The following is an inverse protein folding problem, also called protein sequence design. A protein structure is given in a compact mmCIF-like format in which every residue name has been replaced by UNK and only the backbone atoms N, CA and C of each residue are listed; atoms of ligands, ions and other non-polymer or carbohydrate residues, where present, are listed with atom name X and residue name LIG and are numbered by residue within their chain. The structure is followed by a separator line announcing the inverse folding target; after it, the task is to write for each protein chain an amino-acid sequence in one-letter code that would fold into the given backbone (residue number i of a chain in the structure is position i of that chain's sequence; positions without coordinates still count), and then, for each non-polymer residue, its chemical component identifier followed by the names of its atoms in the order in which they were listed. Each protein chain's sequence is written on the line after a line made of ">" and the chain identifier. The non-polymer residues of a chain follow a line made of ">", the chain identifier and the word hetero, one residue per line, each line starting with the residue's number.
data_IF_792733414746
#
_entry.id   IF_792733414746
#
_cell.length_a   1.000
_cell.length_b   1.000
_cell.length_c   1.000
_cell.angle_alpha   90.00
_cell.angle_beta   90.00
_cell.angle_gamma   90.00
#
_symmetry.space_group_name_H-M   'P 1'
#
loop_
_entity.id
_entity.type
_entity.pdbx_description
1 polymer ?
#
# COMPACT_ATOMS: atom_id res chain seq x y z
N UNK A 1 25.38 4.55 -12.00
CA UNK A 1 24.43 4.41 -13.58
C UNK A 1 22.68 4.73 -12.71
N UNK A 2 22.21 4.87 -13.79
CA UNK A 2 20.37 5.28 -13.02
C UNK A 2 20.34 4.46 -13.59
N UNK A 3 18.50 4.26 -12.49
CA UNK A 3 18.11 2.56 -12.71
C UNK A 3 16.78 3.13 -13.72
N UNK A 4 16.79 2.74 -14.86
CA UNK A 4 15.67 3.10 -16.00
C UNK A 4 14.18 2.30 -15.14
N UNK A 5 12.86 3.20 -14.96
CA UNK A 5 12.13 3.02 -14.73
C UNK A 5 10.51 2.75 -15.78
N UNK A 6 9.62 1.42 -15.75
CA UNK A 6 8.69 1.71 -16.17
C UNK A 6 7.20 1.62 -15.64
N UNK A 7 6.24 2.22 -15.67
CA UNK A 7 4.90 2.33 -15.16
C UNK A 7 4.10 1.58 -15.94
N UNK A 8 4.01 0.66 -15.33
CA UNK A 8 2.49 0.03 -16.08
C UNK A 8 1.14 0.08 -15.53
N UNK A 9 0.38 1.00 -16.61
CA UNK A 9 -0.74 1.58 -15.99
C UNK A 9 -0.47 3.20 -16.22
N UNK A 10 -1.29 4.19 -17.21
CA UNK A 10 -1.10 5.18 -17.24
C UNK A 10 -2.93 5.67 -16.62
N UNK A 11 -3.03 5.64 -15.60
CA UNK A 11 -4.30 6.20 -14.64
C UNK A 11 -3.61 7.17 -13.98
N UNK A 12 -4.97 8.03 -12.95
CA UNK A 12 -4.16 8.89 -12.47
C UNK A 12 -2.87 9.24 -11.12
N UNK A 13 -3.56 8.15 -10.48
CA UNK A 13 -2.34 7.99 -9.71
C UNK A 13 -0.95 8.10 -10.30
N UNK A 14 -0.60 6.88 -11.39
CA UNK A 14 0.63 6.80 -11.68
C UNK A 14 1.26 8.50 -12.19
N UNK A 15 -0.06 9.13 -12.84
CA UNK A 15 0.24 10.50 -13.03
C UNK A 15 0.67 11.30 -12.42
N UNK A 16 -0.34 11.21 -10.87
CA UNK A 16 0.04 12.38 -9.91
C UNK A 16 1.07 12.19 -8.66
N UNK A 17 1.39 10.64 -8.69
CA UNK A 17 2.35 10.39 -7.96
C UNK A 17 3.81 9.76 -8.41
N UNK A 18 3.50 8.47 -9.20
CA UNK A 18 4.57 7.59 -9.43
C UNK A 18 5.50 8.48 -10.38
N UNK A 19 5.03 8.90 -11.54
CA UNK A 19 6.12 9.67 -12.15
C UNK A 19 6.68 11.00 -11.73
N UNK A 20 5.94 11.69 -11.22
CA UNK A 20 6.57 12.87 -10.39
C UNK A 20 7.68 12.56 -9.35
N UNK A 21 7.26 11.21 -8.95
CA UNK A 21 8.09 10.97 -7.57
C UNK A 21 9.36 10.07 -8.34
N UNK A 22 9.08 9.13 -9.31
CA UNK A 22 10.50 8.93 -10.03
C UNK A 22 11.40 9.97 -10.52
N UNK A 23 10.60 11.25 -10.76
CA UNK A 23 11.45 12.28 -11.45
C UNK A 23 12.19 13.06 -10.03
N UNK A 24 11.96 12.65 -9.41
CA UNK A 24 12.15 13.11 -7.69
C UNK A 24 13.39 12.06 -7.81
N UNK A 25 13.63 10.82 -7.65
CA UNK A 25 14.31 10.49 -6.67
C UNK A 25 15.67 10.36 -7.45
N UNK A 26 16.51 10.19 -6.43
CA UNK A 26 18.20 10.28 -7.08
C UNK A 26 18.71 8.95 -7.49
N UNK A 27 19.17 9.12 -8.66
CA UNK A 27 19.56 8.11 -10.08
C UNK A 27 18.53 7.34 -10.01
N UNK A 28 17.16 7.91 -10.48
CA UNK A 28 15.97 7.02 -11.05
C UNK A 28 15.66 7.81 -12.35
N UNK A 29 15.94 7.02 -13.42
CA UNK A 29 15.19 7.61 -14.88
C UNK A 29 13.58 7.04 -14.96
N UNK A 30 12.25 8.00 -15.78
CA UNK A 30 11.36 7.12 -16.50
C UNK A 30 11.72 6.91 -17.89
N UNK A 31 12.00 6.00 -18.01
CA UNK A 31 11.85 5.55 -19.55
C UNK A 31 10.97 5.31 -20.45
N UNK A 32 9.87 4.51 -19.47
CA UNK A 32 8.80 4.26 -20.14
C UNK A 32 7.10 4.48 -19.44
N UNK A 33 6.21 4.34 -20.18
CA UNK A 33 5.02 3.93 -19.60
C UNK A 33 4.03 3.20 -20.44
N UNK A 34 3.58 2.24 -19.92
CA UNK A 34 2.16 1.03 -20.75
C UNK A 34 0.98 1.92 -20.30
N UNK A 35 0.47 1.69 -21.37
CA UNK A 35 -1.05 1.66 -21.42
C UNK A 35 -2.13 1.03 -22.74
N UNK A 36 -3.28 0.66 -22.43
CA UNK A 36 -3.94 -0.53 -23.69
C UNK A 36 -3.86 0.50 -24.77
N UNK A 37 -4.29 2.11 -24.41
CA UNK A 37 -4.38 2.75 -25.62
C UNK A 37 -2.97 3.35 -25.73
N UNK A 38 -2.39 3.60 -27.03
CA UNK A 38 -1.22 3.91 -27.45
C UNK A 38 -1.42 5.62 -27.15
N UNK A 39 -2.54 6.41 -27.73
CA UNK A 39 -2.34 7.81 -27.99
C UNK A 39 -2.22 8.29 -26.53
N UNK A 40 -2.70 7.50 -25.37
CA UNK A 40 -2.50 7.63 -24.10
C UNK A 40 -1.52 7.64 -23.35
N UNK A 41 -0.74 6.76 -23.75
CA UNK A 41 0.74 6.42 -23.56
C UNK A 41 1.96 7.32 -23.92
N UNK A 42 1.53 7.63 -25.20
CA UNK A 42 2.36 8.69 -26.06
C UNK A 42 1.87 10.07 -25.28
N UNK A 43 0.45 10.72 -24.86
CA UNK A 43 0.90 11.40 -24.03
C UNK A 43 1.52 11.49 -22.40
N UNK A 44 0.93 10.19 -22.05
CA UNK A 44 1.83 10.31 -20.77
C UNK A 44 3.26 10.59 -20.42
N UNK A 45 3.85 9.81 -21.36
CA UNK A 45 4.99 10.06 -21.64
C UNK A 45 5.73 11.61 -21.63
N UNK A 46 4.93 12.24 -22.92
CA UNK A 46 4.98 13.30 -22.90
C UNK A 46 5.20 14.25 -21.83
N UNK A 47 3.84 14.09 -21.33
CA UNK A 47 3.64 15.06 -20.01
C UNK A 47 4.63 14.93 -18.99
N UNK A 48 5.36 13.43 -18.54
CA UNK A 48 6.31 13.14 -17.39
C UNK A 48 7.84 13.47 -18.29
N UNK A 49 8.15 13.57 -19.39
CA UNK A 49 8.95 13.50 -20.27
C UNK A 49 10.05 11.74 -20.04
N UNK A 50 9.47 10.96 -19.88
CA UNK A 50 9.31 9.74 -20.74
C UNK A 50 9.73 9.74 -21.73
N UNK A 51 10.84 8.62 -22.45
CA UNK A 51 11.26 8.35 -23.79
C UNK A 51 10.38 7.46 -24.71
N UNK A 52 9.71 7.15 -24.16
CA UNK A 52 8.63 5.77 -25.15
C UNK A 52 7.34 5.82 -24.29
N UNK A 53 5.73 5.78 -24.98
CA UNK A 53 5.26 5.12 -24.88
C UNK A 53 4.54 3.45 -25.28
N UNK A 54 4.38 2.81 -24.74
CA UNK A 54 3.96 1.53 -25.23
C UNK A 54 2.43 1.08 -24.52
N UNK A 55 1.88 0.41 -26.22
CA UNK A 55 0.69 0.00 -25.96
C UNK A 55 0.89 -2.16 -25.90
N UNK A 56 1.90 -2.07 -25.67
CA UNK A 56 2.23 -3.81 -25.91
C UNK A 56 2.98 -4.00 -24.96
N UNK A 57 2.87 -5.05 -24.02
CA UNK A 57 3.72 -5.31 -22.77
C UNK A 57 5.59 -5.65 -23.28
N UNK A 58 5.18 -6.58 -24.80
CA UNK A 58 6.67 -7.58 -24.86
C UNK A 58 7.44 -6.40 -25.28
N UNK A 59 6.92 -5.43 -25.94
CA UNK A 59 7.69 -4.32 -26.61
C UNK A 59 8.58 -3.30 -25.28
N UNK A 60 7.81 -3.12 -24.14
CA UNK A 60 7.98 -2.15 -23.26
C UNK A 60 9.26 -3.29 -22.53
N UNK A 61 8.80 -4.50 -22.23
CA UNK A 61 9.78 -5.21 -21.39
C UNK A 61 10.95 -5.75 -22.45
N UNK A 62 11.34 -5.68 -23.56
CA UNK A 62 12.02 -6.03 -24.40
C UNK A 62 13.11 -4.52 -24.55
N UNK A 63 12.90 -3.43 -24.10
CA UNK A 63 13.73 -2.14 -23.85
C UNK A 63 14.68 -2.26 -23.19
N UNK A 64 16.08 -2.34 -23.35
CA UNK A 64 17.19 -2.70 -22.65
C UNK A 64 17.48 -1.65 -21.30
N UNK A 65 16.90 -0.35 -21.73
CA UNK A 65 17.00 0.77 -21.16
C UNK A 65 16.32 0.64 -19.11
N UNK A 66 15.24 -0.12 -19.37
CA UNK A 66 14.36 -0.34 -18.41
C UNK A 66 14.82 -1.51 -17.78
N UNK A 67 15.31 -1.50 -15.69
CA UNK A 67 16.29 -2.21 -15.35
C UNK A 67 14.80 -2.81 -14.29
N UNK A 68 13.53 -2.01 -13.87
CA UNK A 68 12.36 -2.26 -12.95
C UNK A 68 10.55 -1.26 -13.53
N UNK A 69 10.39 -1.99 -12.77
CA UNK A 69 9.12 -2.19 -13.08
C UNK A 69 8.21 -1.36 -12.37
N UNK A 70 7.11 -0.02 -11.96
CA UNK A 70 6.22 0.06 -11.16
C UNK A 70 4.91 -0.54 -12.04
N UNK A 71 4.22 -1.44 -10.92
CA UNK A 71 2.96 -2.24 -11.22
C UNK A 71 2.05 -1.17 -10.85
N UNK A 72 1.45 -0.64 -11.77
CA UNK A 72 0.19 0.00 -11.29
C UNK A 72 -1.29 0.40 -12.15
N UNK A 73 -1.35 -0.91 -12.52
CA UNK A 73 -2.69 -1.13 -13.57
C UNK A 73 -3.73 -1.22 -12.23
N UNK A 74 -4.99 -1.67 -12.90
CA UNK A 74 -6.12 -1.84 -11.55
C UNK A 74 -6.00 -3.86 -11.35
N UNK A 75 -6.12 -3.67 -9.97
CA UNK A 75 -5.55 -4.54 -9.05
C UNK A 75 -6.04 -6.20 -9.85
N UNK A 76 -6.78 -6.20 -10.31
CA UNK A 76 -6.96 -7.81 -11.10
C UNK A 76 -5.67 -7.92 -12.53
N UNK A 77 -5.03 -7.02 -12.94
CA UNK A 77 -3.90 -6.87 -13.43
C UNK A 77 -2.68 -7.30 -13.34
N UNK A 78 -2.23 -6.90 -11.49
CA UNK A 78 -1.41 -6.82 -11.29
C UNK A 78 -0.11 -8.03 -11.52
N UNK A 79 -0.96 -9.32 -11.14
CA UNK A 79 -0.25 -10.39 -11.09
C UNK A 79 0.28 -10.93 -12.48
N UNK A 80 -0.39 -10.70 -13.87
CA UNK A 80 -0.39 -10.96 -15.34
C UNK A 80 1.13 -9.88 -15.42
N UNK A 81 1.02 -8.74 -15.27
CA UNK A 81 2.08 -7.62 -15.43
C UNK A 81 3.32 -8.22 -13.95
N UNK A 82 3.02 -9.01 -13.43
CA UNK A 82 4.41 -8.83 -12.55
C UNK A 82 5.10 -10.41 -13.23
N UNK A 83 4.30 -11.39 -13.49
CA UNK A 83 4.56 -12.62 -14.12
C UNK A 83 5.31 -12.41 -15.47
N UNK A 84 5.01 -11.19 -16.41
CA UNK A 84 5.80 -10.77 -17.66
C UNK A 84 7.09 -10.34 -16.96
N UNK A 85 6.69 -9.25 -15.92
CA UNK A 85 8.48 -8.75 -15.42
C UNK A 85 9.20 -9.35 -15.55
N UNK A 86 8.96 -10.05 -14.02
CA UNK A 86 9.57 -10.87 -13.61
C UNK A 86 10.20 -12.21 -14.48
N UNK A 87 9.53 -12.67 -15.32
CA UNK A 87 10.24 -13.51 -16.73
C UNK A 87 10.55 -12.55 -17.89
N UNK A 88 11.42 -11.45 -17.81
CA UNK A 88 11.76 -10.85 -18.56
C UNK A 88 12.84 -10.30 -17.65
N UNK A 89 13.33 -10.72 -16.39
CA UNK A 89 14.00 -10.16 -15.37
C UNK A 89 14.16 -8.73 -15.21
N UNK A 90 13.16 -8.21 -15.36
CA UNK A 90 12.88 -7.02 -14.82
C UNK A 90 12.38 -6.78 -13.11
N UNK A 91 12.74 -5.80 -12.32
CA UNK A 91 12.54 -6.41 -10.62
C UNK A 91 11.13 -5.42 -10.61
N UNK A 92 10.29 -5.89 -9.46
CA UNK A 92 9.18 -5.11 -9.52
C UNK A 92 9.01 -4.73 -8.67
N UNK A 93 8.06 -3.04 -8.42
CA UNK A 93 7.64 -2.65 -7.28
C UNK A 93 5.92 -2.57 -7.73
N UNK A 94 5.46 -3.19 -6.97
CA UNK A 94 3.52 -3.20 -6.74
C UNK A 94 3.04 -2.36 -6.04
N UNK A 95 1.90 -1.78 -6.98
CA UNK A 95 1.08 -1.19 -6.03
C UNK A 95 0.14 -2.05 -5.35
N UNK A 96 -0.28 -1.48 -4.43
CA UNK A 96 -1.42 -2.27 -3.18
C UNK A 96 -2.47 -2.08 -3.97
N UNK A 97 -3.47 -2.83 -3.82
CA UNK A 97 -3.37 -4.17 -3.09
C UNK A 97 -2.50 -5.03 -4.00
N UNK A 98 -1.40 -6.17 -3.25
CA UNK A 98 -0.44 -6.50 -4.42
C UNK A 98 -1.46 -7.32 -5.20
N UNK A 99 -2.55 -8.01 -4.72
CA UNK A 99 -3.45 -9.22 -6.48
C UNK A 99 -4.96 -9.24 -5.47
N UNK A 100 -6.11 -9.60 -5.65
CA UNK A 100 -7.19 -9.83 -5.14
C UNK A 100 -7.20 -11.00 -4.83
N UNK A 101 -6.59 -12.08 -4.67
CA UNK A 101 -6.75 -13.16 -3.95
C UNK A 101 -5.23 -13.56 -3.41
N UNK A 102 -5.24 -14.56 -2.59
CA UNK A 102 -4.10 -14.85 -1.61
C UNK A 102 -3.32 -15.48 -2.56
N UNK A 103 -3.86 -16.49 -2.99
CA UNK A 103 -3.44 -17.61 -4.20
C UNK A 103 -2.80 -16.31 -5.48
N UNK A 104 -2.99 -15.58 -5.99
CA UNK A 104 -2.62 -14.53 -6.36
C UNK A 104 -1.09 -14.12 -6.21
N UNK A 105 -1.16 -13.51 -4.96
CA UNK A 105 -0.30 -12.65 -4.22
C UNK A 105 0.76 -13.41 -4.25
N UNK A 106 0.73 -15.22 -3.78
CA UNK A 106 1.92 -16.11 -3.61
C UNK A 106 2.06 -16.33 -4.88
N UNK A 107 1.47 -16.77 -5.81
CA UNK A 107 2.05 -17.02 -7.27
C UNK A 107 3.23 -15.15 -7.73
N UNK A 108 2.47 -14.24 -7.41
CA UNK A 108 3.74 -12.94 -7.18
C UNK A 108 4.90 -13.36 -6.88
N UNK A 109 4.97 -13.54 -5.41
CA UNK A 109 6.23 -13.85 -4.97
C UNK A 109 7.60 -14.88 -5.22
N UNK A 110 6.58 -16.25 -6.20
CA UNK A 110 6.79 -17.30 -6.28
C UNK A 110 7.62 -17.05 -7.23
N UNK A 111 6.77 -16.51 -8.37
CA UNK A 111 7.77 -15.77 -9.77
C UNK A 111 8.55 -15.47 -9.67
N UNK A 112 8.83 -13.95 -9.01
CA UNK A 112 9.82 -12.96 -8.40
C UNK A 112 11.17 -14.03 -8.25
N UNK A 113 10.43 -14.29 -6.77
CA UNK A 113 11.83 -15.38 -6.60
C UNK A 113 12.72 -16.46 -7.33
N UNK A 114 11.64 -17.30 -8.41
CA UNK A 114 12.23 -17.90 -9.41
C UNK A 114 12.88 -17.34 -10.36
N UNK A 115 12.39 -16.20 -10.63
CA UNK A 115 13.55 -15.51 -11.67
C UNK A 115 14.58 -14.34 -11.18
N UNK A 116 14.77 -14.64 -9.64
CA UNK A 116 15.68 -13.76 -9.49
C UNK A 116 15.61 -12.68 -9.60
N UNK A 117 14.24 -11.74 -9.30
CA UNK A 117 14.16 -10.25 -8.88
C UNK A 117 13.39 -9.65 -8.15
N UNK A 118 13.60 -8.91 -7.52
CA UNK A 118 13.20 -8.44 -6.25
C UNK A 118 11.87 -7.84 -6.27
N UNK A 119 10.76 -7.92 -5.24
CA UNK A 119 9.28 -7.71 -5.19
C UNK A 119 9.34 -6.67 -4.01
N UNK A 120 9.13 -5.79 -4.33
CA UNK A 120 8.41 -4.55 -3.68
C UNK A 120 6.93 -4.26 -3.70
N UNK A 121 6.72 -3.97 -2.29
CA UNK A 121 5.50 -3.56 -2.26
C UNK A 121 5.26 -1.88 -2.14
N UNK A 122 4.23 -0.98 -2.89
CA UNK A 122 3.77 0.37 -2.54
C UNK A 122 3.03 0.71 -1.07
N UNK A 123 3.86 0.47 -0.11
CA UNK A 123 3.40 0.63 1.20
C UNK A 123 4.46 2.15 1.60
N UNK A 124 3.80 3.05 1.49
CA UNK A 124 4.44 4.66 1.30
C UNK A 124 3.97 4.66 2.53
N UNK A 125 2.99 4.46 3.41
CA UNK A 125 2.92 5.36 4.78
C UNK A 125 4.10 4.22 5.86
N UNK A 126 4.77 3.09 5.67
CA UNK A 126 6.32 2.75 6.30
C UNK A 126 7.45 3.97 6.53
N UNK A 127 7.29 4.85 4.76
CA UNK A 127 8.49 6.11 4.97
C UNK A 127 7.85 7.05 5.45
N UNK A 128 6.74 7.44 6.13
CA UNK A 128 6.42 8.67 6.66
C UNK A 128 7.18 8.59 7.95
N UNK A 129 8.10 9.73 8.45
CA UNK A 129 8.60 9.90 9.75
C UNK A 129 8.25 10.02 10.95
N UNK A 130 7.01 10.05 10.95
CA UNK A 130 6.01 9.63 12.19
C UNK A 130 5.89 7.98 12.42
N UNK A 131 5.91 7.44 11.16
CA UNK A 131 5.83 5.85 11.78
C UNK A 131 6.92 4.97 11.76
N UNK A 132 8.43 5.63 10.90
CA UNK A 132 9.16 4.94 11.32
C UNK A 132 9.68 5.38 13.18
N UNK A 133 9.59 6.57 13.82
CA UNK A 133 9.79 6.81 14.91
C UNK A 133 8.77 6.18 15.74
N UNK A 134 7.64 5.94 15.23
CA UNK A 134 6.75 5.06 16.01
C UNK A 134 7.35 3.43 16.30
N UNK A 135 7.65 2.92 14.97
CA UNK A 135 8.08 1.36 15.17
C UNK A 135 9.56 1.08 16.07
N UNK A 136 10.71 2.49 15.94
CA UNK A 136 11.57 2.72 16.61
C UNK A 136 11.30 2.78 18.21
N UNK A 137 10.44 3.35 18.61
CA UNK A 137 9.87 3.73 20.05
C UNK A 137 9.04 2.37 20.43
N UNK A 138 8.63 1.11 19.77
CA UNK A 138 7.89 0.09 19.89
C UNK A 138 9.07 -0.87 20.25
N UNK A 139 10.11 -0.94 19.30
CA UNK A 139 11.10 -2.05 19.02
C UNK A 139 12.20 -1.87 19.92
N UNK A 140 12.52 -0.58 20.73
CA UNK A 140 13.13 0.09 21.82
C UNK A 140 12.46 -0.21 22.99
N UNK A 141 11.30 -0.89 23.04
CA UNK A 141 10.44 -0.55 24.68
C UNK A 141 10.10 0.58 25.21
N UNK A 142 10.28 1.99 24.68
CA UNK A 142 9.96 2.87 24.93
C UNK A 142 8.55 3.09 25.49
N UNK A 143 7.95 2.73 24.86
CA UNK A 143 6.40 2.58 25.46
C UNK A 143 5.69 1.40 26.70
N UNK A 144 6.69 0.83 26.85
CA UNK A 144 6.44 -0.18 27.40
C UNK A 144 5.80 -1.56 26.59
N UNK A 145 5.50 -2.56 26.99
CA UNK A 145 4.92 -3.63 26.34
C UNK A 145 3.70 -2.69 26.19
N UNK A 146 3.32 -2.61 24.46
CA UNK A 146 2.32 -2.36 23.75
C UNK A 146 0.85 -2.52 24.00
N UNK A 147 -0.09 -2.09 24.30
CA UNK A 147 -1.29 -2.87 24.83
C UNK A 147 -2.43 -2.70 23.56
N UNK A 148 -2.72 -1.30 23.25
CA UNK A 148 -3.85 -0.91 22.16
C UNK A 148 -3.03 -0.29 21.18
N UNK A 149 -3.74 -0.76 19.57
CA UNK A 149 -3.22 0.56 18.73
C UNK A 149 -4.59 0.90 18.38
N UNK A 150 -4.19 2.00 17.51
CA UNK A 150 -6.07 2.88 17.12
C UNK A 150 -4.96 3.28 15.71
N UNK A 151 -6.01 2.80 15.11
CA UNK A 151 -5.81 4.07 13.31
C UNK A 151 -6.88 4.08 12.56
N UNK A 152 -6.99 5.15 11.77
CA UNK A 152 -7.90 5.53 11.10
C UNK A 152 -7.41 5.94 10.13
N UNK A 153 -8.62 5.86 8.34
CA UNK A 153 -8.42 6.46 7.38
C UNK A 153 -9.36 7.04 6.86
N UNK A 154 -9.82 7.91 6.90
CA UNK A 154 -11.28 8.05 5.97
C UNK A 154 -10.93 9.15 5.18
N UNK A 155 -11.76 9.57 4.46
CA UNK A 155 -11.76 10.42 3.10
C UNK A 155 -13.51 10.63 2.50
N UNK A 156 -13.32 11.91 2.21
CA UNK A 156 -14.63 12.50 1.71
C UNK A 156 -15.15 14.42 1.91
N UNK A 157 -15.66 14.40 1.62
CA UNK A 157 -15.52 16.39 1.16
C UNK A 157 -17.11 16.59 1.58
N UNK A 158 -17.21 17.43 2.42
CA UNK A 158 -18.19 18.19 3.24
C UNK A 158 -19.37 18.16 1.25
N UNK A 159 -20.81 17.53 2.04
CA UNK A 159 -21.92 17.84 1.03
C UNK A 159 -22.00 16.64 -0.49
N UNK A 160 -20.75 16.08 0.08
CA UNK A 160 -20.37 14.66 -0.94
C UNK A 160 -21.61 13.83 -1.40
N UNK A 161 -22.13 13.89 -2.49
CA UNK A 161 -23.39 12.98 -2.51
C UNK A 161 -22.54 11.78 -2.00
N UNK A 162 -24.28 10.56 -1.18
CA UNK A 162 -23.98 9.65 -0.99
C UNK A 162 -22.91 8.09 -1.66
N UNK A 163 -23.51 8.24 -2.53
CA UNK A 163 -22.38 7.53 -3.55
C UNK A 163 -22.86 8.17 -5.23
N UNK A 164 -21.05 8.80 -6.01
CA UNK A 164 -21.35 8.33 -7.10
C UNK A 164 -20.68 7.66 -7.31
N UNK A 165 -20.85 6.33 -8.30
CA UNK A 165 -19.85 5.26 -9.02
C UNK A 165 -18.99 6.48 -9.89
N UNK A 166 -17.55 5.60 -9.65
CA UNK A 166 -16.36 6.03 -10.44
C UNK A 166 -16.62 5.83 -11.72
N UNK A 167 -16.64 6.27 -12.86
CA UNK A 167 -16.77 5.61 -14.21
C UNK A 167 -15.08 5.93 -14.82
N UNK A 168 -15.54 5.81 -16.13
CA UNK A 168 -14.11 5.81 -17.22
C UNK A 168 -13.09 4.71 -16.22
N UNK A 169 -12.19 5.84 -16.85
CA UNK A 169 -10.76 4.75 -16.41
C UNK A 169 -10.91 4.15 -15.04
N UNK A 170 -11.75 5.20 -14.11
CA UNK A 170 -11.49 4.23 -12.55
C UNK A 170 -13.02 3.33 -12.84
N UNK A 171 -13.99 3.21 -13.49
CA UNK A 171 -14.82 2.44 -12.87
C UNK A 171 -14.62 1.10 -12.93
N UNK A 172 -13.49 0.55 -13.27
CA UNK A 172 -13.24 -0.76 -12.39
C UNK A 172 -13.55 -0.68 -10.65
N UNK A 173 -13.10 0.19 -10.38
CA UNK A 173 -13.25 0.39 -8.77
C UNK A 173 -14.95 -0.19 -8.58
N UNK A 174 -15.78 -0.11 -9.49
CA UNK A 174 -17.19 -0.72 -8.65
C UNK A 174 -17.18 -2.24 -8.96
N UNK A 175 -16.65 -2.68 -9.54
CA UNK A 175 -16.56 -3.98 -9.99
C UNK A 175 -15.62 -4.67 -9.07
N UNK A 176 -16.95 -5.80 -7.46
CA UNK A 176 -16.14 -6.42 -6.85
C UNK A 176 -15.22 -7.50 -7.64
N UNK A 177 -15.21 -8.22 -8.74
CA UNK A 177 -14.19 -9.10 -8.66
C UNK A 177 -12.68 -8.34 -9.36
N UNK A 178 -12.90 -7.42 -10.10
CA UNK A 178 -11.82 -6.38 -9.97
C UNK A 178 -11.03 -5.55 -8.82
N UNK A 179 -11.92 -5.62 -7.77
CA UNK A 179 -11.66 -5.21 -6.25
C UNK A 179 -10.91 -5.86 -5.47
N UNK A 180 -11.37 -7.07 -6.00
CA UNK A 180 -10.80 -8.33 -5.13
C UNK A 180 -12.07 -8.24 -3.81
N UNK A 181 -12.95 -8.00 -3.59
CA UNK A 181 -14.26 -7.84 -3.03
C UNK A 181 -14.58 -7.13 -1.92
N UNK A 182 -13.50 -5.92 -1.69
CA UNK A 182 -13.98 -5.05 -0.93
C UNK A 182 -13.38 -3.77 -1.74
N UNK A 183 -13.56 -2.88 -0.95
CA UNK A 183 -13.70 -1.51 -1.44
C UNK A 183 -12.69 -0.58 -0.68
N UNK A 184 -13.38 0.09 0.32
CA UNK A 184 -12.03 0.70 1.38
C UNK A 184 -10.91 -0.33 2.27
N UNK A 185 -11.69 -1.25 2.71
CA UNK A 185 -10.78 -2.79 2.88
C UNK A 185 -9.59 -2.47 1.74
N UNK A 186 -9.56 -2.73 0.42
CA UNK A 186 -8.85 -3.09 0.08
C UNK A 186 -7.56 -1.66 -0.56
N UNK A 187 -8.68 -0.46 -0.54
CA UNK A 187 -7.89 0.45 -1.04
C UNK A 187 -7.79 1.10 -0.04
N UNK A 188 -7.54 1.47 1.66
CA UNK A 188 -7.43 2.25 2.67
C UNK A 188 -6.89 1.37 3.78
N UNK A 189 -7.90 0.41 4.29
CA UNK A 189 -7.36 -0.81 5.01
C UNK A 189 -6.11 -1.32 5.21
N UNK A 190 -5.62 -1.80 3.72
CA UNK A 190 -4.44 -2.33 3.36
C UNK A 190 -3.26 -1.81 4.37
N UNK A 191 -2.99 -0.58 3.99
CA UNK A 191 -2.42 0.06 4.44
C UNK A 191 -2.44 0.25 5.86
N UNK A 192 -3.11 0.32 6.96
CA UNK A 192 -3.53 0.00 8.18
C UNK A 192 -2.90 -1.28 8.77
N UNK A 193 -3.62 -2.13 8.21
CA UNK A 193 -3.09 -3.12 7.65
C UNK A 193 -1.56 -3.52 8.28
N UNK A 194 -1.31 -3.38 6.97
CA UNK A 194 0.67 -3.33 6.59
C UNK A 194 1.42 -2.26 7.82
N UNK A 195 0.78 -0.64 8.04
CA UNK A 195 1.06 0.09 9.57
C UNK A 195 1.13 -0.73 10.40
N UNK A 196 0.30 -1.30 10.92
CA UNK A 196 0.36 -2.05 12.37
C UNK A 196 1.71 -3.41 12.40
N UNK A 197 1.10 -3.92 11.48
CA UNK A 197 2.35 -5.00 11.46
C UNK A 197 3.90 -4.29 11.25
N UNK A 198 4.18 -3.69 10.69
CA UNK A 198 5.63 -2.41 10.25
C UNK A 198 5.83 -2.03 11.99
N UNK A 199 4.97 -1.28 12.49
CA UNK A 199 5.37 -0.81 13.49
C UNK A 199 5.51 -1.98 14.98
N UNK A 200 4.83 -2.96 15.05
CA UNK A 200 4.26 -3.86 15.89
C UNK A 200 5.59 -4.70 15.55
N UNK A 201 6.20 -5.34 14.40
CA UNK A 201 7.24 -6.15 13.71
C UNK A 201 6.21 -7.26 14.36
N UNK A 202 4.87 -8.27 14.15
CA UNK A 202 4.32 -8.90 14.43
C UNK A 202 3.35 -9.29 13.25
N UNK A 203 2.83 -10.39 13.21
CA UNK A 203 2.06 -10.75 12.84
C UNK A 203 0.32 -10.56 12.96
N UNK A 204 -0.46 -10.05 12.22
CA UNK A 204 -2.08 -10.04 12.76
C UNK A 204 -2.38 -11.84 12.23
N UNK A 205 -3.06 -12.32 13.59
CA UNK A 205 -3.19 -13.44 13.97
C UNK A 205 -4.79 -13.91 13.66
N UNK A 206 -5.61 -12.85 14.17
CA UNK A 206 -7.42 -13.05 14.04
C UNK A 206 -7.54 -11.54 13.94
N UNK A 207 -8.82 -11.64 13.25
CA UNK A 207 -9.58 -10.49 12.59
C UNK A 207 -11.07 -10.67 13.00
N UNK A 208 -12.05 -9.77 13.32
CA UNK A 208 -13.01 -9.37 13.33
C UNK A 208 -13.87 -7.86 12.47
N UNK A 209 -14.82 -7.77 11.45
CA UNK A 209 -15.35 -6.75 10.96
C UNK A 209 -16.39 -6.45 11.03
N UNK A 210 -16.92 -5.40 11.13
CA UNK A 210 -18.37 -5.00 10.56
C UNK A 210 -18.10 -3.69 9.58
N UNK A 211 -18.91 -3.53 8.48
CA UNK A 211 -18.75 -2.65 7.40
C UNK A 211 -20.03 -2.47 6.77
N UNK A 212 -20.35 -1.61 5.81
CA UNK A 212 -21.78 -1.38 5.63
C UNK A 212 -22.28 -2.10 4.33
N UNK A 213 -21.37 -2.40 3.77
CA UNK A 213 -21.44 -3.60 2.75
C UNK A 213 -21.56 -5.21 2.99
N UNK A 214 -20.78 -6.03 2.08
CA UNK A 214 -20.11 -7.43 1.39
C UNK A 214 -21.82 -8.09 1.96
N UNK A 215 -22.67 -7.51 1.12
CA UNK A 215 -24.55 -7.82 0.78
C UNK A 215 -25.00 -8.31 -0.15
N UNK A 216 -25.58 -8.72 -0.79
CA UNK A 216 -25.85 -8.77 -2.36
C UNK A 216 -26.73 -7.70 -2.96
N UNK A 217 -26.92 -6.56 -1.98
CA UNK A 217 -27.55 -5.45 -2.86
C UNK A 217 -26.17 -4.25 -3.05
N UNK A 218 -25.65 -4.17 -1.82
CA UNK A 218 -24.28 -3.36 -1.61
C UNK A 218 -22.93 -4.60 -1.44
N UNK A 219 -22.69 -4.54 -2.60
CA UNK A 219 -20.94 -5.92 -2.54
C UNK A 219 -20.22 -4.85 -1.72
N UNK A 220 -19.71 -4.26 -2.25
CA UNK A 220 -18.62 -3.45 -2.25
C UNK A 220 -19.01 -2.45 -0.71
N UNK A 221 -17.97 -2.29 0.27
CA UNK A 221 -18.60 -1.72 1.27
C UNK A 221 -17.92 0.11 0.58
N UNK A 222 -18.60 1.13 2.09
CA UNK A 222 -18.19 2.14 1.67
C UNK A 222 -17.38 2.72 3.23
N UNK A 223 -17.40 2.11 4.07
CA UNK A 223 -17.17 2.02 5.54
C UNK A 223 -16.37 0.93 6.09
N UNK A 224 -15.90 0.43 6.74
CA UNK A 224 -15.61 -0.89 7.55
C UNK A 224 -14.67 -0.62 8.85
N UNK A 225 -14.63 -1.24 10.03
CA UNK A 225 -14.64 -1.10 11.03
C UNK A 225 -13.87 -2.31 11.88
N UNK A 226 -12.59 -2.66 12.04
CA UNK A 226 -12.42 -3.93 12.14
C UNK A 226 -11.42 -3.72 13.67
N UNK A 227 -10.93 -5.33 14.41
CA UNK A 227 -10.47 -5.32 15.41
C UNK A 227 -9.91 -6.41 14.99
N UNK A 228 -8.40 -6.23 14.99
CA UNK A 228 -7.32 -7.05 14.98
C UNK A 228 -6.22 -7.66 16.30
N UNK A 229 -6.59 -8.70 16.11
CA UNK A 229 -5.61 -9.43 17.03
C UNK A 229 -3.72 -10.12 16.59
N UNK A 230 -2.77 -9.14 17.29
CA UNK A 230 -1.55 -9.54 16.96
C UNK A 230 -0.61 -11.12 17.96
N UNK A 231 0.36 -11.35 17.47
CA UNK A 231 0.40 -12.97 18.08
C UNK A 231 0.68 -12.72 19.40
N UNK A 232 1.27 -11.71 20.33
CA UNK A 232 1.45 -11.39 21.74
C UNK A 232 0.20 -11.12 22.25
N UNK A 233 -1.21 -10.98 21.39
CA UNK A 233 -2.34 -10.84 21.63
C UNK A 233 -2.91 -9.35 21.94
N UNK A 234 -1.92 -8.26 21.75
CA UNK A 234 -2.24 -6.95 21.27
C UNK A 234 -3.58 -6.95 20.72
N UNK A 235 -4.21 -5.87 20.55
CA UNK A 235 -5.26 -5.70 19.65
C UNK A 235 -5.11 -4.63 19.28
N UNK A 236 -5.59 -4.52 18.18
CA UNK A 236 -5.36 -3.15 17.15
C UNK A 236 -6.67 -3.07 16.55
N UNK A 237 -7.29 -1.76 16.57
CA UNK A 237 -8.72 -1.25 16.28
C UNK A 237 -8.74 -0.26 15.19
N UNK A 238 -9.25 -0.57 13.83
CA UNK A 238 -8.68 0.01 12.71
C UNK A 238 -10.46 0.32 12.14
N UNK A 239 -10.23 1.63 11.59
CA UNK A 239 -11.18 2.10 10.72
C UNK A 239 -11.01 2.97 9.13
N UNK A 240 -11.63 2.66 8.42
CA UNK A 240 -11.39 3.06 7.24
C UNK A 240 -12.57 3.40 6.32
N UNK A 241 -12.72 4.40 5.70
CA UNK A 241 -13.91 4.85 5.14
C UNK A 241 -13.61 5.96 4.05
N UNK A 242 -14.80 5.68 3.26
CA UNK A 242 -15.26 6.86 2.34
C UNK A 242 -16.50 7.87 2.23
N UNK A 243 -16.83 9.01 1.81
CA UNK A 243 -17.93 9.82 2.59
C UNK A 243 -17.53 10.46 3.70
N UNK A 244 -16.70 10.04 4.86
CA UNK A 244 -16.06 11.05 5.95
C UNK A 244 -15.47 11.88 5.93
N UNK A 245 -15.88 13.04 5.68
CA UNK A 245 -15.48 14.13 5.88
C UNK A 245 -14.91 14.81 6.82
N UNK A 246 -13.44 15.46 7.29
CA UNK A 246 -13.13 16.52 7.86
C UNK A 246 -12.19 14.84 9.01
N UNK A 247 -11.89 13.99 8.74
CA UNK A 247 -10.97 13.06 9.39
C UNK A 247 -10.07 12.97 9.80
N UNK A 248 -9.55 12.74 11.02
CA UNK A 248 -8.07 12.88 11.33
C UNK A 248 -7.51 12.34 10.97
N UNK A 249 -7.46 10.96 10.71
CA UNK A 249 -6.70 10.18 10.14
C UNK A 249 -5.08 9.91 11.07
N UNK A 250 -5.73 9.65 12.09
CA UNK A 250 -4.62 9.31 13.43
C UNK A 250 -4.30 7.85 13.57
N UNK A 251 -3.07 8.14 14.19
CA UNK A 251 -2.53 6.46 14.65
C UNK A 251 -2.10 6.67 16.07
N UNK A 252 -2.45 6.19 17.10
CA UNK A 252 -2.39 6.08 18.13
C UNK A 252 -1.78 4.88 18.75
N UNK A 253 -1.18 4.82 20.02
CA UNK A 253 -0.24 3.63 20.50
C UNK A 253 -0.42 3.92 21.85
N UNK A 254 -0.80 2.87 22.56
CA UNK A 254 -0.73 2.72 24.01
C UNK A 254 -0.15 1.71 24.65
N UNK A 255 0.85 1.80 25.20
CA UNK A 255 1.70 1.11 25.76
C UNK A 255 1.53 1.09 27.44
N UNK A 256 2.21 0.29 28.62
CA UNK A 256 2.17 0.15 29.88
C UNK A 256 2.92 1.68 30.51
N UNK A 257 4.16 1.80 29.80
CA UNK A 257 4.65 3.07 29.83
C UNK A 257 4.73 4.51 29.40
N UNK A 258 3.98 4.65 28.22
CA UNK A 258 3.52 5.89 27.53
C UNK A 258 2.52 5.50 26.32
N UNK A 259 2.58 6.68 26.02
CA UNK A 259 1.56 6.93 24.52
C UNK A 259 2.21 7.36 23.31
N UNK A 260 2.19 6.99 21.98
CA UNK A 260 2.18 7.53 20.79
C UNK A 260 0.91 7.76 20.37
N UNK A 261 1.38 9.77 19.91
CA UNK A 261 0.05 9.43 18.94
C UNK A 261 0.52 10.58 17.60
N UNK A 262 0.22 10.17 16.36
CA UNK A 262 0.42 10.26 15.35
C UNK A 262 -1.37 10.84 14.67
N UNK A 263 -0.84 12.75 14.69
CA UNK A 263 -2.45 13.53 14.37
C UNK A 263 -1.64 14.10 12.93
N UNK A 264 -3.33 13.14 12.50
CA UNK A 264 -3.17 13.22 10.59
C UNK A 264 -1.85 12.78 10.12
N UNK A 265 -1.50 12.06 10.05
CA UNK A 265 -0.18 11.05 9.61
C UNK A 265 -0.66 10.05 8.77
N UNK A 266 -2.27 9.34 8.95
CA UNK A 266 -1.92 8.67 8.27
C UNK A 266 -3.18 8.65 6.76
N UNK A 267 -2.04 9.41 6.06
CA UNK A 267 -2.56 10.07 4.34
C UNK A 267 -1.07 9.67 3.85
N UNK A 268 -1.40 9.28 2.09
CA UNK A 268 -0.37 9.43 1.21
C UNK A 268 0.43 10.35 1.14
N UNK A 269 0.50 11.88 1.72
CA UNK A 269 1.24 12.77 1.63
C UNK A 269 1.77 13.01 2.91
N UNK A 270 3.40 13.50 3.14
CA UNK A 270 4.07 13.52 4.48
C UNK A 270 3.08 14.85 5.18
N UNK A 271 2.79 14.86 6.35
CA UNK A 271 2.01 15.30 6.85
C UNK A 271 1.46 15.31 8.36
N UNK A 272 1.18 16.36 8.97
CA UNK A 272 0.64 16.28 10.62
C UNK A 272 1.77 16.18 11.55
N UNK A 273 1.47 15.92 12.66
CA UNK A 273 2.38 15.74 14.14
C UNK A 273 2.35 14.38 14.95
N UNK A 274 3.28 14.44 15.21
CA UNK A 274 3.09 12.89 16.61
C UNK A 274 3.87 14.04 17.97
N UNK A 275 2.57 13.50 18.87
CA UNK A 275 2.88 13.32 20.68
C UNK A 275 3.75 12.00 21.53
N UNK A 276 4.27 12.19 21.87
CA UNK A 276 5.27 10.91 22.79
C UNK A 276 5.00 11.26 23.80
N UNK A 277 4.43 10.69 24.94
CA UNK A 277 4.86 10.83 25.91
C UNK A 277 4.83 9.25 26.75
N UNK A 278 6.09 9.40 27.62
CA UNK A 278 6.17 8.36 28.21
C UNK A 278 7.01 8.92 29.51
N UNK A 279 7.74 7.56 30.06
CA UNK A 279 8.37 7.70 31.08
C UNK A 279 10.02 8.36 30.92
N UNK A 280 10.46 7.87 29.85
CA UNK A 280 11.83 7.88 29.28
C UNK A 280 11.73 9.08 28.13
N UNK A 281 10.77 9.35 27.53
CA UNK A 281 10.58 9.98 26.27
C UNK A 281 9.30 11.05 26.18
N UNK A 282 9.24 12.49 26.00
CA UNK A 282 8.28 13.13 25.53
C UNK A 282 8.90 13.94 24.53
N UNK A 283 8.35 14.08 23.46
CA UNK A 283 8.58 15.09 22.60
C UNK A 283 7.46 15.11 21.45
N UNK A 284 7.49 16.25 20.71
CA UNK A 284 6.58 16.41 20.05
C UNK A 284 7.19 16.97 18.68
N UNK A 285 6.42 16.76 17.28
CA UNK A 285 7.76 16.81 16.39
C UNK A 285 6.42 16.95 15.14
N UNK A 286 6.28 17.98 14.10
CA UNK A 286 5.73 18.38 13.09
C UNK A 286 6.18 18.14 11.69
N UNK A 287 5.35 17.62 10.86
CA UNK A 287 5.97 17.78 9.28
C UNK A 287 4.93 18.09 8.24
N UNK A 288 6.29 18.68 7.92
CA UNK A 288 5.72 19.96 6.49
C UNK A 288 5.14 19.06 5.49
N UNK A 289 3.82 19.52 5.03
CA UNK A 289 3.33 19.02 3.96
C UNK A 289 3.74 18.91 2.76
N UNK A 290 4.34 17.61 2.29
CA UNK A 290 5.21 17.06 1.07
C UNK A 290 4.20 16.51 0.44
N UNK A 291 3.44 16.55 -0.86
CA UNK A 291 2.77 15.39 -1.30
C UNK A 291 3.35 14.21 -1.92
N UNK A 292 4.76 14.20 -2.39
CA UNK A 292 5.68 13.17 -2.82
C UNK A 292 6.84 12.48 -2.22
N UNK A 293 6.77 13.11 -0.42
CA UNK A 293 8.03 12.27 0.05
C UNK A 293 7.91 11.29 0.50
N UNK A 294 6.71 10.54 0.58
CA UNK A 294 6.65 8.85 1.38
C UNK A 294 6.73 8.42 -0.53
N UNK A 295 6.36 8.99 -1.42
CA UNK A 295 7.12 7.77 -2.26
C UNK A 295 8.31 8.13 -3.12
N UNK A 296 8.95 9.29 -2.70
CA UNK A 296 10.45 9.50 -3.01
C UNK A 296 11.02 8.56 -2.58
N UNK A 297 10.97 8.26 -0.48
CA UNK A 297 11.47 7.64 0.18
C UNK A 297 11.26 5.86 -0.10
N UNK A 298 10.05 5.60 -0.52
CA UNK A 298 10.15 4.67 -0.77
C UNK A 298 10.91 3.89 -2.11
N UNK A 299 10.57 4.69 -3.40
CA UNK A 299 11.56 4.11 -4.71
C UNK A 299 12.98 4.27 -4.49
N UNK A 300 13.23 5.30 -2.88
CA UNK A 300 14.98 5.44 -2.64
C UNK A 300 15.27 4.42 -2.06
N UNK A 301 14.55 4.14 -1.22
CA UNK A 301 14.56 2.19 -0.54
C UNK A 301 14.56 1.40 -1.14
N UNK A 302 14.04 0.80 -2.34
CA UNK A 302 14.07 0.37 -3.56
C UNK A 302 15.45 -0.02 -3.76
N UNK A 303 15.91 1.09 -4.65
CA UNK A 303 17.24 1.43 -5.39
C UNK A 303 18.45 1.46 -4.45
N UNK A 304 17.78 1.16 -3.05
CA UNK A 304 19.25 0.89 -2.28
C UNK A 304 19.21 -0.57 -1.80
N UNK A 305 17.86 -1.11 -2.28
CA UNK A 305 17.70 -2.70 -1.66
C UNK A 305 18.42 -2.96 -2.76
N UNK A 306 17.70 -2.75 -4.43
CA UNK A 306 19.02 -3.41 -5.55
C UNK A 306 20.28 -3.14 -5.29
N UNK A 307 21.06 -1.96 -5.25
CA UNK A 307 22.38 -1.98 -4.98
C UNK A 307 22.96 -2.94 -3.95
N UNK A 308 22.51 -2.83 -3.08
CA UNK A 308 22.85 -3.68 -1.90
C UNK A 308 22.34 -4.81 -1.80
N UNK A 309 22.27 -5.30 -2.84
CA UNK A 309 21.25 -6.63 -2.67
C UNK A 309 20.49 -7.46 -1.59
N UNK A 310 19.68 -6.39 -1.03
CA UNK A 310 18.99 -6.87 0.14
C UNK A 310 17.24 -6.74 -0.47
N UNK A 311 16.70 -7.07 0.34
CA UNK A 311 15.35 -6.76 0.44
C UNK A 311 14.90 -5.36 0.73
N UNK A 312 13.59 -5.36 -0.24
CA UNK A 312 13.21 -4.04 0.15
C UNK A 312 12.81 -3.91 1.34
N UNK A 313 12.47 -2.25 1.76
CA UNK A 313 11.56 -2.09 3.29
C UNK A 313 10.09 -2.60 3.06
N UNK A 314 9.69 -2.67 2.02
CA UNK A 314 8.09 -3.24 1.80
C UNK A 314 7.91 -4.58 1.01
N UNK A 315 8.18 -5.67 1.22
CA UNK A 315 8.57 -7.00 0.94
C UNK A 315 7.28 -7.54 0.04
N UNK A 316 7.76 -8.32 -1.44
CA UNK A 316 6.38 -9.18 -1.77
C UNK A 316 6.28 -10.20 -0.64
N UNK A 317 6.61 -10.50 0.49
CA UNK A 317 5.90 -11.36 1.76
C UNK A 317 5.53 -10.32 2.56
N UNK A 318 5.20 -9.13 2.28
CA UNK A 318 4.19 -8.45 3.43
C UNK A 318 3.04 -8.06 2.22
N UNK A 319 3.23 -7.92 1.02
CA UNK A 319 2.33 -8.22 0.04
C UNK A 319 1.11 -9.03 0.63
N UNK A 320 1.65 -10.20 0.34
CA UNK A 320 1.24 -11.63 0.56
C UNK A 320 0.09 -11.65 1.88
N UNK A 321 0.79 -11.44 3.23
CA UNK A 321 0.71 -11.04 4.36
C UNK A 321 -0.68 -9.48 4.37
N UNK A 322 -0.90 -8.82 3.81
CA UNK A 322 -1.61 -8.20 3.92
C UNK A 322 -3.23 -8.27 3.14
N UNK A 323 -2.62 -9.18 1.83
CA UNK A 323 -3.61 -9.82 1.08
C UNK A 323 -4.18 -10.76 1.67
N UNK A 324 -3.73 -11.52 2.81
CA UNK A 324 -4.12 -12.75 3.89
C UNK A 324 -5.20 -11.90 4.17
N UNK A 325 -4.75 -10.74 5.14
CA UNK A 325 -5.85 -9.68 6.00
C UNK A 325 -6.79 -9.53 5.37
N UNK A 326 -6.39 -8.98 4.20
CA UNK A 326 -7.57 -8.22 3.17
C UNK A 326 -8.90 -9.43 3.31
N UNK A 327 -8.57 -10.41 2.92
CA UNK A 327 -9.39 -12.03 2.53
C UNK A 327 -9.86 -12.28 3.99
N UNK A 328 -9.19 -12.16 4.95
CA UNK A 328 -9.81 -12.48 6.49
C UNK A 328 -10.80 -11.73 6.52
N UNK A 329 -10.67 -10.36 6.38
CA UNK A 329 -11.24 -9.06 6.91
C UNK A 329 -12.84 -9.21 6.43
N UNK A 330 -12.51 -9.26 4.61
CA UNK A 330 -14.06 -9.49 3.91
C UNK A 330 -14.38 -10.25 4.58
N UNK A 331 -14.02 -11.93 4.61
CA UNK A 331 -14.80 -13.15 5.37
C UNK A 331 -15.33 -13.00 6.62
N UNK A 332 -14.58 -12.03 7.18
CA UNK A 332 -15.47 -11.61 8.67
C UNK A 332 -16.19 -11.25 8.76
N UNK A 333 -16.50 -10.04 8.01
CA UNK A 333 -17.43 -9.00 7.66
C UNK A 333 -18.63 -9.85 6.80
N UNK A 334 -18.45 -10.74 6.05
CA UNK A 334 -19.63 -11.37 5.52
C UNK A 334 -20.03 -12.32 6.83
N UNK A 335 -19.57 -13.16 7.37
CA UNK A 335 -20.40 -14.20 8.06
C UNK A 335 -20.57 -13.41 9.49
N UNK A 336 -20.18 -12.42 9.89
CA UNK A 336 -20.22 -12.05 11.53
C UNK A 336 -19.32 -12.68 12.50
N UNK A 337 -18.25 -13.23 11.77
CA UNK A 337 -17.47 -14.58 12.96
C UNK A 337 -15.88 -13.59 13.10
N UNK A 338 -15.42 -13.79 14.06
CA UNK A 338 -13.70 -13.89 13.63
C UNK A 338 -13.51 -14.85 13.21
N UNK A 339 -12.26 -14.68 12.41
CA UNK A 339 -11.37 -15.04 11.55
C UNK A 339 -10.15 -15.38 11.76
N UNK A 340 -9.61 -16.72 11.65
CA UNK A 340 -7.99 -16.71 12.38
C UNK A 340 -7.74 -16.61 10.77
N UNK A 341 -6.23 -16.11 10.62
CA UNK A 341 -5.80 -16.08 9.60
C UNK A 341 -4.86 -17.16 9.38
N UNK A 342 -4.71 -17.67 8.23
CA UNK A 342 -3.83 -18.45 7.71
C UNK A 342 -2.86 -17.86 6.99
N UNK A 343 -1.35 -18.32 7.53
CA UNK A 343 -0.14 -17.65 6.97
C UNK A 343 0.51 -18.43 5.51
N UNK A 344 0.37 -18.60 4.49
CA UNK A 344 0.64 -19.22 3.67
C UNK A 344 2.71 -19.33 3.56
N UNK A 345 3.37 -19.75 3.53
CA UNK A 345 4.24 -20.41 3.40
C UNK A 345 5.23 -20.30 2.16
N UNK A 346 5.68 -19.29 2.24
CA UNK A 346 6.35 -18.86 1.12
C UNK A 346 7.78 -19.89 0.71
N UNK A 347 7.61 -20.90 0.05
CA UNK A 347 8.61 -21.74 -0.45
C UNK A 347 9.27 -21.68 -1.68
#
# INVERSE_FOLDING_TARGET
>A
LALGWAIIGAGMHPHQKLAPAIGLTPDAELIAVLSRDQGRANAFAETHEAEAGYSNMDDLLADSRIDAVFVASPNAAHLGHTVQAAKAGKHVLSEKPMATSVDXALAMVQVCQANGVKLGLGFELRFHPAHSLAKDLVSHGKLGRVRLLQGHWGRGERGEPEHLPRSGLRGWWEDPEAMGGGSVIMGLGVHLFDLVRFVMGQEITEVTAMTDGQTDTQPLEHIASMSLRLEDGTIANISCGRMLPDTLNNFTIYGTDGRFTGTATVWEAQMGAVEVVSETVNQTESYEYDYLANFVAELTDFHAALKEDREPAATGEDGLRSTEINSSVIQSAKTGRIVKIEHRAVN
#
